data_IF_275741540451
#
_entry.id   IF_275741540451
#
_cell.length_a   1.000
_cell.length_b   1.000
_cell.length_c   1.000
_cell.angle_alpha   90.00
_cell.angle_beta   90.00
_cell.angle_gamma   90.00
#
_symmetry.space_group_name_H-M   'P 1'
#
loop_
_entity.id
_entity.type
_entity.pdbx_description
1 polymer ?
#
# COMPACT_ATOMS: atom_id res chain seq x y z
N UNK A 1 25.60 -25.66 20.53
CA UNK A 1 24.43 -25.05 19.78
C UNK A 1 23.24 -24.49 20.91
N UNK A 2 23.21 -23.08 20.86
CA UNK A 2 22.40 -22.52 21.50
C UNK A 2 21.54 -21.99 21.38
N UNK A 3 19.88 -22.18 21.26
CA UNK A 3 18.56 -22.27 20.82
C UNK A 3 18.63 -20.38 22.07
N UNK A 4 19.06 -19.42 20.76
CA UNK A 4 17.87 -18.27 22.01
C UNK A 4 16.53 -17.77 21.09
N UNK A 5 16.18 -18.77 22.12
CA UNK A 5 14.17 -18.19 22.51
C UNK A 5 14.40 -16.74 21.99
N UNK A 6 13.84 -16.11 21.05
CA UNK A 6 13.88 -14.51 21.58
C UNK A 6 12.46 -14.53 21.36
N UNK A 7 11.80 -14.18 22.80
CA UNK A 7 10.42 -13.38 23.13
C UNK A 7 9.51 -13.27 22.54
N UNK A 8 8.47 -14.13 21.02
CA UNK A 8 7.78 -13.28 20.21
C UNK A 8 6.44 -12.83 20.55
N UNK A 9 6.82 -11.94 21.79
CA UNK A 9 5.57 -11.90 22.76
C UNK A 9 5.68 -10.03 22.73
N UNK A 10 6.14 -9.17 21.73
CA UNK A 10 5.82 -7.81 21.99
C UNK A 10 6.41 -7.11 20.51
N UNK A 11 5.91 -7.81 19.88
CA UNK A 11 5.41 -7.49 18.13
C UNK A 11 4.12 -6.68 18.50
N UNK A 12 3.95 -5.61 18.78
CA UNK A 12 2.81 -4.76 18.42
C UNK A 12 2.94 -4.20 17.56
N UNK A 13 1.64 -4.46 16.68
CA UNK A 13 1.85 -3.73 15.16
C UNK A 13 1.59 -2.53 15.40
N UNK A 14 2.50 -1.67 15.02
CA UNK A 14 2.05 -0.08 14.59
C UNK A 14 1.25 0.38 13.67
N UNK A 15 0.02 0.36 14.28
CA UNK A 15 -1.39 0.95 13.51
C UNK A 15 -1.14 2.61 13.68
N UNK A 16 -1.65 3.67 12.50
CA UNK A 16 -2.01 4.39 12.67
C UNK A 16 -3.00 5.09 13.36
N UNK A 17 -2.89 5.84 13.92
CA UNK A 17 -4.48 6.52 14.77
C UNK A 17 -5.17 7.29 13.68
N UNK A 18 -6.29 7.29 13.84
CA UNK A 18 -7.55 8.28 13.88
C UNK A 18 -7.57 9.99 14.14
N UNK A 19 -7.75 10.81 13.61
CA UNK A 19 -7.50 12.14 13.84
C UNK A 19 -8.94 13.11 13.11
N UNK A 20 -9.29 14.10 13.27
CA UNK A 20 -10.04 14.74 12.75
C UNK A 20 -9.79 16.63 12.86
N UNK A 21 -10.12 17.33 11.62
CA UNK A 21 -9.60 18.71 11.81
C UNK A 21 -10.51 19.49 12.41
N UNK A 22 -12.01 19.10 12.35
CA UNK A 22 -13.15 19.91 13.19
C UNK A 22 -14.10 18.95 13.70
N UNK A 23 -14.73 19.49 15.36
CA UNK A 23 -15.52 18.84 15.92
C UNK A 23 -16.58 18.38 15.17
N UNK A 24 -17.07 18.62 13.94
CA UNK A 24 -18.28 18.00 12.98
C UNK A 24 -17.67 17.04 12.65
N UNK A 25 -16.57 16.60 12.75
CA UNK A 25 -16.22 15.40 11.94
C UNK A 25 -15.45 14.28 13.24
N UNK A 26 -15.62 14.38 14.20
CA UNK A 26 -15.64 13.46 15.71
C UNK A 26 -16.43 12.38 14.99
N UNK A 27 -17.60 12.16 14.78
CA UNK A 27 -18.46 11.20 14.33
C UNK A 27 -18.05 10.40 13.37
N UNK A 28 -17.99 10.95 12.68
CA UNK A 28 -16.97 10.50 11.28
C UNK A 28 -15.50 9.35 11.26
N UNK A 29 -15.08 10.40 12.07
CA UNK A 29 -13.42 10.10 12.45
C UNK A 29 -13.67 8.59 13.62
N UNK A 30 -14.83 8.54 13.97
CA UNK A 30 -15.33 7.23 15.53
C UNK A 30 -15.72 6.18 14.44
N UNK A 31 -15.94 6.33 13.07
CA UNK A 31 -17.05 5.20 12.63
C UNK A 31 -15.87 4.81 11.77
N UNK A 32 -14.84 5.47 11.35
CA UNK A 32 -14.05 5.41 10.09
C UNK A 32 -12.91 4.25 11.08
N UNK A 33 -12.68 4.48 12.30
CA UNK A 33 -11.58 4.23 13.12
C UNK A 33 -12.00 2.75 13.69
N UNK A 34 -13.39 2.83 14.48
CA UNK A 34 -14.45 1.46 13.98
C UNK A 34 -14.19 0.46 13.56
N UNK A 35 -14.15 0.65 12.21
CA UNK A 35 -13.95 -0.18 10.74
C UNK A 35 -12.79 -0.65 10.87
N UNK A 36 -12.00 0.05 11.25
CA UNK A 36 -10.54 -0.98 10.96
C UNK A 36 -10.08 -0.94 11.99
N UNK A 37 -10.69 -1.00 13.33
CA UNK A 37 -9.61 -1.31 14.76
C UNK A 37 -8.37 -0.88 15.02
N UNK A 38 -8.97 0.88 15.10
CA UNK A 38 -7.73 1.74 15.18
C UNK A 38 -8.51 2.95 16.15
N UNK A 39 -7.38 3.47 16.68
CA UNK A 39 -8.09 4.23 18.05
C UNK A 39 -7.84 5.68 17.31
N UNK A 40 -8.66 6.36 18.20
CA UNK A 40 -8.75 8.04 18.06
C UNK A 40 -8.61 8.62 18.86
N UNK A 41 -7.71 10.13 18.07
CA UNK A 41 -6.86 10.71 19.20
C UNK A 41 -7.30 11.96 18.85
N UNK A 42 -7.75 13.03 20.49
CA UNK A 42 -8.04 13.80 19.99
C UNK A 42 -7.12 14.82 19.27
N UNK A 43 -6.77 16.02 18.55
CA UNK A 43 -5.91 17.05 18.02
C UNK A 43 -5.13 17.55 19.06
N UNK A 44 -5.66 18.03 20.16
CA UNK A 44 -5.14 18.54 20.98
C UNK A 44 -3.79 17.67 22.06
N UNK A 45 -4.30 16.61 21.88
CA UNK A 45 -3.44 15.35 22.58
C UNK A 45 -2.79 14.39 21.47
N UNK A 46 -2.29 14.63 19.96
CA UNK A 46 -1.55 14.70 19.39
C UNK A 46 -0.06 14.89 19.53
N UNK A 47 0.10 16.28 20.25
CA UNK A 47 1.51 16.54 21.08
C UNK A 47 2.45 15.94 21.46
N UNK A 48 1.34 14.76 23.09
CA UNK A 48 1.59 14.35 23.89
C UNK A 48 2.04 12.85 23.42
N UNK A 49 1.67 12.56 22.55
CA UNK A 49 1.70 11.04 22.19
C UNK A 49 3.25 10.79 21.72
N UNK A 50 4.03 10.40 22.57
CA UNK A 50 5.15 9.67 21.90
C UNK A 50 5.49 8.11 21.43
N UNK A 51 4.54 7.77 21.35
CA UNK A 51 4.31 6.05 20.67
C UNK A 51 3.39 6.30 18.88
N UNK A 52 2.93 7.31 18.72
CA UNK A 52 1.91 7.17 17.56
C UNK A 52 2.40 8.52 16.97
N UNK A 53 3.22 8.03 15.29
CA UNK A 53 3.68 9.16 14.50
C UNK A 53 2.50 8.88 13.51
N UNK A 54 1.97 8.23 12.95
CA UNK A 54 1.44 7.84 12.03
C UNK A 54 0.04 8.51 12.19
N UNK A 55 -0.74 9.12 11.32
CA UNK A 55 -2.42 10.06 11.14
C UNK A 55 -3.05 9.71 10.06
N UNK A 56 -4.05 9.39 10.10
CA UNK A 56 -5.06 9.72 9.83
C UNK A 56 -5.97 10.39 10.06
N UNK A 57 -6.18 11.80 9.19
CA UNK A 57 -7.23 12.82 9.38
C UNK A 57 -8.78 12.38 8.36
N UNK A 58 -10.11 11.85 9.32
CA UNK A 58 -10.62 11.52 8.45
C UNK A 58 -11.43 12.32 8.77
N UNK A 59 -12.33 12.62 7.61
CA UNK A 59 -13.39 13.67 7.49
C UNK A 59 -14.82 12.87 6.12
N UNK A 60 -15.45 13.51 6.28
CA UNK A 60 -16.60 13.29 5.74
C UNK A 60 -16.29 13.68 4.02
N UNK A 61 -15.35 14.44 3.38
CA UNK A 61 -15.07 14.71 2.67
C UNK A 61 -14.00 14.47 1.84
N UNK A 62 -12.88 13.91 3.03
CA UNK A 62 -10.90 13.59 3.00
C UNK A 62 -10.91 12.85 3.81
N UNK A 63 -9.94 11.66 3.47
CA UNK A 63 -8.76 11.15 4.22
C UNK A 63 -7.68 11.61 3.56
N UNK A 64 -6.50 12.03 4.96
CA UNK A 64 -5.36 12.55 4.95
C UNK A 64 -4.60 12.14 5.60
N UNK A 65 -3.49 11.29 5.01
CA UNK A 65 -2.11 10.79 5.94
C UNK A 65 -1.27 11.87 6.31
N UNK A 66 -0.75 11.82 7.43
CA UNK A 66 0.53 12.59 7.77
C UNK A 66 1.32 12.00 8.72
N UNK A 67 2.51 12.21 9.01
CA UNK A 67 3.75 11.34 9.69
C UNK A 67 3.81 12.62 10.54
N UNK A 68 3.75 12.05 11.86
CA UNK A 68 4.14 13.36 12.54
C UNK A 68 5.76 13.11 13.64
N UNK A 69 6.53 12.11 12.70
CA UNK A 69 7.51 12.03 13.41
C UNK A 69 8.58 12.95 12.35
N UNK A 70 8.35 13.00 11.42
CA UNK A 70 9.03 13.90 10.20
C UNK A 70 8.31 15.36 10.60
N UNK A 71 9.34 16.15 11.24
CA UNK A 71 9.20 18.02 11.41
C UNK A 71 8.65 18.83 10.06
N UNK A 72 7.80 19.60 11.03
CA UNK A 72 6.46 20.42 9.89
C UNK A 72 6.19 19.81 8.92
N UNK A 73 5.85 18.64 9.31
CA UNK A 73 5.07 17.81 7.90
C UNK A 73 3.44 17.70 8.08
N UNK A 74 3.37 18.06 6.67
CA UNK A 74 1.72 17.88 6.60
C UNK A 74 0.91 16.71 5.76
N UNK A 75 -0.36 16.94 6.48
CA UNK A 75 -1.38 15.86 6.07
C UNK A 75 -1.42 16.02 4.32
N UNK A 76 -1.37 15.02 3.99
CA UNK A 76 -1.35 14.74 2.43
C UNK A 76 -2.26 13.47 1.87
N UNK A 77 -2.57 13.64 0.47
CA UNK A 77 -3.62 12.61 -0.18
C UNK A 77 -1.94 12.17 -1.60
N UNK A 78 -2.29 11.01 -1.94
CA UNK A 78 -1.58 10.33 -3.16
C UNK A 78 -1.89 11.04 -4.44
N UNK A 79 -1.05 12.10 -4.84
CA UNK A 79 -0.77 12.63 -5.85
C UNK A 79 -0.04 11.46 -7.15
N UNK A 80 -0.71 10.97 -7.84
CA UNK A 80 -0.20 9.40 -8.54
C UNK A 80 0.50 10.11 -9.93
N UNK A 81 -0.28 11.87 -9.96
CA UNK A 81 0.68 12.43 -11.52
C UNK A 81 2.29 12.76 -10.82
N UNK A 82 2.12 12.87 -9.31
CA UNK A 82 3.70 13.22 -8.77
C UNK A 82 5.06 12.14 -9.19
N UNK A 83 4.17 10.92 -9.12
CA UNK A 83 5.54 9.96 -9.63
C UNK A 83 5.53 10.06 -10.89
N UNK A 84 6.78 10.55 -11.13
CA UNK A 84 7.54 10.59 -12.35
C UNK A 84 7.88 8.97 -13.06
N UNK A 85 7.67 8.21 -12.17
CA UNK A 85 7.68 6.93 -12.82
C UNK A 85 6.75 6.01 -13.67
N UNK A 86 5.40 6.89 -13.66
CA UNK A 86 4.09 6.56 -14.56
C UNK A 86 4.60 6.50 -15.94
N UNK A 87 4.95 8.30 -16.02
CA UNK A 87 5.62 9.48 -17.43
C UNK A 87 6.95 8.58 -17.54
N UNK A 88 7.52 7.82 -16.95
CA UNK A 88 9.23 7.61 -17.50
C UNK A 88 9.00 6.84 -18.64
N UNK A 89 10.31 6.97 -19.24
CA UNK A 89 10.27 6.22 -20.79
C UNK A 89 10.45 4.83 -20.54
N UNK A 90 11.25 4.73 -19.80
CA UNK A 90 11.85 3.37 -19.10
C UNK A 90 12.19 3.18 -17.36
N UNK A 91 11.70 2.71 -16.52
CA UNK A 91 11.75 2.16 -15.39
C UNK A 91 12.24 0.27 -15.44
N UNK A 92 13.18 0.23 -13.85
CA UNK A 92 13.34 -1.14 -14.04
C UNK A 92 11.97 -2.37 -14.18
N UNK A 93 10.23 -1.76 -13.19
CA UNK A 93 9.05 -2.38 -13.30
C UNK A 93 8.87 -2.88 -14.58
N UNK A 94 9.19 -1.60 -15.59
CA UNK A 94 8.58 -1.17 -17.27
C UNK A 94 9.13 -2.69 -18.69
N UNK A 95 10.85 -2.73 -17.45
CA UNK A 95 11.25 -3.86 -18.62
C UNK A 95 10.97 -4.75 -18.18
N UNK A 96 10.28 -5.00 -17.19
CA UNK A 96 9.49 -6.52 -16.60
C UNK A 96 8.00 -7.18 -17.62
N UNK A 97 7.81 -5.48 -18.28
CA UNK A 97 6.75 -5.94 -18.93
C UNK A 97 6.55 -5.49 -20.15
N UNK A 98 6.13 -6.22 -21.28
CA UNK A 98 6.13 -6.39 -22.69
C UNK A 98 5.13 -5.53 -23.07
N UNK A 99 4.96 -4.80 -24.71
CA UNK A 99 4.03 -4.21 -25.05
C UNK A 99 2.96 -5.27 -25.62
N UNK A 100 3.65 -6.53 -26.20
CA UNK A 100 3.10 -7.26 -26.85
C UNK A 100 2.09 -8.46 -25.83
N UNK A 101 2.22 -7.67 -24.30
CA UNK A 101 1.09 -8.84 -23.79
C UNK A 101 0.99 -7.97 -23.20
N UNK A 102 0.12 -6.87 -23.84
CA UNK A 102 -0.80 -5.56 -23.06
C UNK A 102 -2.49 -6.49 -23.23
N UNK A 103 -3.23 -6.03 -21.99
CA UNK A 103 -4.36 -6.51 -22.06
C UNK A 103 -4.39 -7.89 -21.20
N UNK A 104 -3.11 -8.65 -20.57
CA UNK A 104 -3.12 -9.53 -19.92
C UNK A 104 -3.51 -9.18 -18.54
N UNK A 105 -3.83 -10.36 -17.61
CA UNK A 105 -3.98 -9.73 -16.11
C UNK A 105 -2.85 -9.96 -15.45
N UNK A 106 -2.44 -9.66 -14.16
CA UNK A 106 -2.01 -9.27 -13.61
C UNK A 106 -2.32 -9.19 -12.34
N UNK A 107 -1.70 -10.17 -11.47
CA UNK A 107 -2.07 -9.88 -9.95
C UNK A 107 -0.59 -9.59 -9.34
N UNK A 108 -1.41 -8.10 -8.40
CA UNK A 108 -0.26 -7.69 -7.06
C UNK A 108 -0.80 -8.50 -5.98
N UNK A 109 0.38 -8.59 -5.42
CA UNK A 109 -0.22 -9.25 -4.00
C UNK A 109 0.07 -8.53 -2.80
N UNK A 110 0.76 -6.98 -3.05
CA UNK A 110 0.91 -6.23 -2.37
C UNK A 110 0.93 -4.65 -2.40
N UNK A 111 -0.67 -4.10 -3.12
CA UNK A 111 -0.20 -3.53 -3.38
C UNK A 111 -0.45 -2.07 -3.04
N UNK A 112 -0.61 -1.88 -1.46
CA UNK A 112 -0.29 -0.56 -1.05
C UNK A 112 -1.08 0.39 -1.64
N UNK A 113 0.03 1.40 -1.72
CA UNK A 113 -1.34 3.10 -2.35
C UNK A 113 -1.08 2.71 -4.04
N UNK A 114 -0.82 1.54 -4.36
CA UNK A 114 -1.35 1.19 -6.09
C UNK A 114 -0.84 1.67 -7.11
N UNK A 115 0.56 2.45 -6.60
CA UNK A 115 1.66 3.32 -7.30
C UNK A 115 2.13 2.06 -8.68
N UNK A 116 2.66 1.01 -8.27
CA UNK A 116 3.13 0.01 -9.26
C UNK A 116 2.01 -0.56 -9.97
N UNK A 117 0.96 -0.89 -9.26
CA UNK A 117 -0.08 -0.90 -9.93
C UNK A 117 -0.62 -0.25 -11.43
N UNK A 118 -0.96 1.20 -10.87
CA UNK A 118 -0.80 1.93 -11.68
C UNK A 118 0.27 1.87 -12.94
N UNK A 119 1.41 1.84 -12.26
CA UNK A 119 2.47 1.87 -13.91
C UNK A 119 2.31 0.77 -14.49
N UNK A 120 1.89 -0.14 -13.52
CA UNK A 120 1.51 -1.85 -14.84
C UNK A 120 0.22 -1.19 -15.55
N UNK A 121 -0.68 -1.04 -14.69
CA UNK A 121 -2.32 -0.38 -15.53
C UNK A 121 -1.59 0.27 -16.89
N UNK A 122 -0.55 1.62 -16.61
CA UNK A 122 -1.24 2.64 -17.89
C UNK A 122 0.35 1.64 -19.16
N UNK A 123 0.79 0.64 -18.64
CA UNK A 123 1.49 -0.11 -19.94
C UNK A 123 0.36 -0.75 -20.41
N UNK A 124 -0.70 -1.30 -20.02
CA UNK A 124 -1.71 -1.30 -21.12
C UNK A 124 -2.38 -2.72 -20.22
N UNK A 125 -2.14 -3.17 -19.22
CA UNK A 125 -2.36 -4.70 -18.35
C UNK A 125 -3.53 -3.95 -17.45
N UNK A 126 -4.52 -5.35 -17.09
CA UNK A 126 -5.42 -5.34 -16.28
C UNK A 126 -4.93 -5.81 -14.80
N UNK A 127 -5.22 -4.91 -13.95
CA UNK A 127 -4.40 -5.64 -12.67
C UNK A 127 -5.62 -6.03 -11.54
N UNK A 128 -5.35 -6.85 -10.74
CA UNK A 128 -5.92 -6.88 -9.60
C UNK A 128 -5.05 -6.90 -8.72
N UNK A 129 -5.08 -5.79 -7.75
CA UNK A 129 -4.20 -5.24 -6.88
C UNK A 129 -5.11 -5.59 -5.18
N UNK A 130 -4.50 -6.26 -4.53
CA UNK A 130 -4.52 -6.98 -2.96
C UNK A 130 -4.03 -5.93 -2.25
N UNK A 131 -4.87 -5.60 -1.22
CA UNK A 131 -4.44 -5.12 0.52
C UNK A 131 -5.40 -5.53 1.12
N UNK A 132 -4.14 -5.90 2.50
CA UNK A 132 -4.16 -6.49 3.67
C UNK A 132 -4.83 -5.73 4.49
N UNK A 133 -4.10 -4.61 4.67
CA UNK A 133 -4.79 -3.68 5.44
C UNK A 133 -6.17 -2.76 5.04
N UNK A 134 -7.25 -2.90 5.72
CA UNK A 134 -8.35 -2.33 5.30
C UNK A 134 -8.65 -0.92 5.49
N UNK A 135 -8.04 -0.09 6.65
CA UNK A 135 -7.66 1.04 6.27
C UNK A 135 -6.81 1.96 5.30
N UNK A 136 -5.29 1.08 4.69
CA UNK A 136 -4.78 1.00 3.81
C UNK A 136 -5.44 1.31 2.60
N UNK A 137 -6.68 0.15 2.26
CA UNK A 137 -7.29 0.06 1.06
C UNK A 137 -8.57 1.14 1.12
N UNK A 138 -9.25 1.83 2.07
CA UNK A 138 -10.08 2.50 1.95
C UNK A 138 -9.61 3.74 1.43
N UNK A 139 -8.25 4.12 2.20
CA UNK A 139 -7.33 5.39 1.98
C UNK A 139 -7.31 5.48 0.37
N UNK A 140 -6.65 4.32 0.16
CA UNK A 140 -6.10 4.22 -1.37
C UNK A 140 -7.40 4.68 -2.27
N UNK A 141 -8.43 3.15 -2.26
CA UNK A 141 -9.70 3.70 -2.88
C UNK A 141 -10.11 5.09 -2.63
N UNK A 142 -10.35 5.68 -1.64
CA UNK A 142 -10.56 6.96 -1.78
C UNK A 142 -9.43 7.68 -2.82
N UNK A 143 -7.87 7.67 -2.40
CA UNK A 143 -7.20 8.31 -3.18
C UNK A 143 -7.24 7.99 -5.21
N UNK A 144 -7.15 7.00 -5.35
CA UNK A 144 -7.71 6.33 -6.49
C UNK A 144 -9.29 7.00 -6.96
N UNK A 145 -10.46 7.23 -6.38
CA UNK A 145 -11.65 7.57 -7.05
C UNK A 145 -11.81 8.78 -7.47
N UNK A 146 -10.77 10.11 -6.63
CA UNK A 146 -10.26 11.22 -6.74
C UNK A 146 -9.61 11.93 -7.49
N UNK A 147 -8.77 10.90 -8.87
CA UNK A 147 -7.79 11.33 -9.57
C UNK A 147 -8.72 11.93 -10.81
N UNK A 148 -8.24 13.35 -10.80
CA UNK A 148 -9.20 13.81 -11.75
C UNK A 148 -8.58 14.42 -13.25
N UNK A 149 -7.42 13.24 -13.36
CA UNK A 149 -6.66 13.80 -14.71
C UNK A 149 -6.90 12.54 -15.62
N UNK A 150 -7.51 12.67 -16.47
CA UNK A 150 -7.69 12.47 -18.05
C UNK A 150 -6.39 11.51 -18.17
N UNK A 151 -5.64 11.78 -17.82
CA UNK A 151 -4.10 11.41 -18.50
C UNK A 151 -3.85 9.80 -17.61
N UNK A 152 -4.23 9.28 -17.23
CA UNK A 152 -4.32 8.17 -15.64
C UNK A 152 -5.36 7.72 -15.45
N UNK A 153 -6.32 8.62 -15.85
CA UNK A 153 -7.75 8.18 -15.56
C UNK A 153 -8.16 6.81 -16.24
N UNK A 154 -7.99 6.39 -17.66
CA UNK A 154 -7.80 4.87 -18.34
C UNK A 154 -7.12 3.63 -17.61
N UNK A 155 -5.81 3.90 -17.00
CA UNK A 155 -4.99 3.25 -16.21
C UNK A 155 -6.02 2.65 -14.75
N UNK A 156 -6.09 3.71 -13.96
CA UNK A 156 -7.21 3.57 -12.74
C UNK A 156 -8.47 2.62 -12.96
N UNK A 157 -9.08 3.13 -14.29
CA UNK A 157 -10.24 1.99 -14.56
C UNK A 157 -9.59 0.67 -14.66
N UNK A 158 -8.36 0.43 -15.03
CA UNK A 158 -8.05 -0.99 -15.35
C UNK A 158 -7.73 -1.61 -13.93
N UNK A 159 -7.46 -1.19 -12.90
CA UNK A 159 -7.44 -1.64 -11.45
C UNK A 159 -8.68 -1.98 -11.01
N UNK A 160 -8.03 -3.10 -10.85
CA UNK A 160 -9.35 -4.30 -9.56
C UNK A 160 -8.56 -4.08 -8.42
N UNK A 161 -9.07 -3.19 -7.62
CA UNK A 161 -8.43 -2.72 -6.53
C UNK A 161 -9.64 -3.46 -5.17
N UNK A 162 -8.85 -4.39 -4.59
CA UNK A 162 -9.87 -5.67 -3.23
C UNK A 162 -8.36 -5.76 -1.89
N UNK A 163 -9.54 -5.43 -0.94
CA UNK A 163 -9.06 -5.63 0.04
C UNK A 163 -8.86 -7.08 0.95
N UNK A 164 -8.06 -7.78 1.20
CA UNK A 164 -8.15 -8.84 2.33
C UNK A 164 -6.50 -9.22 1.93
N UNK A 165 -6.40 -10.97 2.23
CA UNK A 165 -5.11 -11.46 2.43
C UNK A 165 -4.90 -11.67 1.32
N UNK A 166 -3.82 -11.45 0.52
CA UNK A 166 -3.35 -11.85 -1.09
C UNK A 166 -3.20 -13.70 -1.07
N UNK A 167 -2.88 -13.76 0.23
CA UNK A 167 -2.59 -15.34 0.22
C UNK A 167 -3.52 -16.38 0.04
N UNK A 168 -4.71 -15.55 0.83
CA UNK A 168 -6.06 -16.31 1.01
C UNK A 168 -7.53 -16.40 -0.18
N UNK A 169 -7.02 -15.03 -0.92
CA UNK A 169 -7.23 -15.07 -2.23
C UNK A 169 -6.47 -15.16 -3.90
N UNK A 170 -5.73 -15.57 -3.52
CA UNK A 170 -5.11 -16.18 -5.28
C UNK A 170 -5.42 -16.94 -5.38
N UNK A 171 -6.05 -17.89 -5.14
CA UNK A 171 -6.99 -19.33 -5.45
C UNK A 171 -8.45 -18.66 -6.18
N UNK A 172 -8.54 -17.55 -6.61
CA UNK A 172 -10.06 -16.64 -6.99
C UNK A 172 -9.65 -16.33 -8.25
N UNK A 173 -8.22 -16.35 -8.32
CA UNK A 173 -7.41 -15.57 -9.48
C UNK A 173 -6.93 -16.82 -10.25
N UNK A 174 -7.12 -17.59 -10.59
CA UNK A 174 -6.29 -18.57 -11.25
C UNK A 174 -6.36 -18.40 -13.23
N UNK A 175 -7.30 -17.51 -13.32
CA UNK A 175 -7.09 -16.47 -14.76
C UNK A 175 -5.87 -15.80 -14.88
N UNK A 176 -5.30 -15.55 -14.25
CA UNK A 176 -4.59 -14.24 -13.95
C UNK A 176 -3.13 -14.93 -14.40
N UNK A 177 -2.20 -13.96 -15.00
CA UNK A 177 -1.53 -14.90 -15.85
C UNK A 177 0.25 -14.33 -15.23
N UNK A 178 0.53 -13.42 -14.45
CA UNK A 178 1.69 -12.84 -14.12
C UNK A 178 1.01 -12.08 -12.08
N UNK A 179 2.08 -12.63 -11.45
CA UNK A 179 1.96 -12.32 -10.29
C UNK A 179 3.08 -11.08 -10.08
N UNK A 180 2.51 -10.28 -9.41
CA UNK A 180 3.63 -9.03 -8.98
C UNK A 180 3.30 -9.00 -7.46
N UNK A 181 4.65 -8.64 -6.62
CA UNK A 181 4.95 -9.13 -5.31
C UNK A 181 5.92 -7.90 -5.13
N UNK A 182 5.81 -6.95 -4.02
CA UNK A 182 6.80 -5.98 -3.80
C UNK A 182 6.96 -5.88 -2.25
N UNK A 183 7.82 -6.57 -1.59
CA UNK A 183 7.98 -7.06 -0.29
C UNK A 183 8.56 -5.56 0.14
N UNK A 184 7.88 -4.32 0.90
CA UNK A 184 8.57 -3.93 1.65
C UNK A 184 9.62 -3.79 2.49
N UNK A 185 10.98 -3.96 1.68
CA UNK A 185 12.61 -4.47 2.81
C UNK A 185 12.53 -2.93 3.64
N UNK A 186 13.08 -3.11 4.80
CA UNK A 186 12.97 -2.01 5.78
C UNK A 186 14.85 -1.35 5.10
N UNK A 187 14.57 -0.63 4.45
CA UNK A 187 15.89 0.28 3.68
C UNK A 187 15.92 1.63 4.52
N UNK A 188 16.91 1.31 5.86
CA UNK A 188 16.91 2.37 6.52
C UNK A 188 17.73 3.43 6.02
N UNK A 189 18.87 3.36 4.40
CA UNK A 189 19.67 4.68 3.77
C UNK A 189 18.84 5.37 3.00
N UNK A 190 17.32 5.50 2.50
CA UNK A 190 17.22 5.99 1.44
C UNK A 190 16.23 7.38 2.30
N UNK A 191 17.14 8.71 2.68
CA UNK A 191 16.44 9.90 3.09
C UNK A 191 16.06 10.47 2.27
N UNK A 192 16.12 10.62 0.88
CA UNK A 192 15.19 10.49 0.04
C UNK A 192 14.36 10.36 -0.75
N UNK A 193 13.41 9.42 -0.36
CA UNK A 193 12.14 8.48 -0.48
C UNK A 193 11.31 9.81 -0.14
N UNK A 194 10.30 9.68 -1.24
CA UNK A 194 8.87 10.47 -0.98
C UNK A 194 8.55 10.50 -0.19
N UNK A 195 7.29 11.54 0.70
CA UNK A 195 6.91 11.09 2.39
C UNK A 195 5.56 10.29 1.88
N UNK A 196 5.15 9.88 1.41
CA UNK A 196 3.98 8.85 0.96
C UNK A 196 4.86 7.52 1.11
N UNK A 197 5.87 7.01 0.74
CA UNK A 197 7.04 5.60 1.03
C UNK A 197 7.05 5.90 2.29
N UNK A 198 7.94 7.21 2.25
CA UNK A 198 8.20 6.63 4.23
C UNK A 198 6.98 7.04 4.88
N UNK A 199 6.12 7.22 4.72
CA UNK A 199 4.87 7.04 5.62
C UNK A 199 4.48 5.75 6.06
N UNK A 200 4.46 4.10 4.51
CA UNK A 200 4.37 3.49 4.53
C UNK A 200 5.61 2.52 5.32
N UNK A 201 7.02 2.86 5.05
CA UNK A 201 8.34 2.00 5.68
C UNK A 201 7.96 2.42 7.54
N UNK A 202 7.26 3.82 7.80
CA UNK A 202 7.68 3.35 9.06
C UNK A 202 5.85 3.00 10.01
N UNK A 203 5.13 2.06 8.92
CA UNK A 203 4.50 1.18 9.69
C UNK A 203 5.17 -0.19 9.79
N UNK A 204 4.90 -0.91 11.11
CA UNK A 204 5.49 -2.22 10.69
C UNK A 204 4.30 -2.69 9.80
N UNK A 205 5.57 -3.62 8.88
CA UNK A 205 4.79 -4.73 7.84
C UNK A 205 5.14 -6.10 8.18
N UNK A 206 4.15 -6.58 8.33
CA UNK A 206 4.48 -8.06 8.59
C UNK A 206 5.19 -8.71 7.26
N UNK A 207 6.43 -9.16 7.97
CA UNK A 207 6.91 -10.44 6.51
C UNK A 207 5.83 -11.03 6.24
N UNK A 208 5.90 -11.04 4.73
CA UNK A 208 5.65 -11.71 3.15
C UNK A 208 5.83 -13.15 3.95
N UNK A 209 4.92 -14.10 3.94
CA UNK A 209 5.08 -15.40 4.26
C UNK A 209 5.31 -16.31 2.58
N UNK A 210 6.65 -16.05 2.38
CA UNK A 210 6.80 -16.52 1.00
C UNK A 210 7.08 -18.37 0.74
N UNK A 211 7.19 -19.32 2.35
CA UNK A 211 6.83 -20.45 1.99
C UNK A 211 5.31 -20.75 2.39
N UNK A 212 4.17 -20.19 2.08
CA UNK A 212 2.83 -20.33 1.90
C UNK A 212 3.07 -19.64 0.26
N UNK A 213 3.51 -18.57 0.09
CA UNK A 213 2.86 -18.11 -1.54
C UNK A 213 3.55 -19.41 -2.32
N UNK A 214 5.23 -19.87 -1.90
CA UNK A 214 5.20 -20.92 -2.65
C UNK A 214 4.64 -22.04 -2.76
N UNK A 215 3.89 -22.25 -1.81
CA UNK A 215 3.09 -23.57 -1.88
C UNK A 215 1.78 -23.69 -2.51
N UNK A 216 1.40 -22.34 -2.60
CA UNK A 216 0.15 -22.35 -3.44
C UNK A 216 0.29 -21.42 -4.86
N UNK A 217 1.93 -21.34 -4.95
CA UNK A 217 1.96 -20.66 -6.83
C UNK A 217 2.28 -22.36 -7.62
N UNK A 218 2.38 -23.82 -6.76
CA UNK A 218 2.99 -24.74 -7.39
C UNK A 218 1.19 -25.19 -7.74
N UNK A 219 0.58 -25.17 -6.85
CA UNK A 219 -1.06 -25.21 -7.32
C UNK A 219 -1.81 -24.68 -8.89
N UNK A 220 -1.41 -23.72 -8.99
CA UNK A 220 -1.55 -22.65 -9.88
C UNK A 220 -0.58 -22.57 -11.37
N UNK A 221 -1.60 -22.17 -12.23
CA UNK A 221 -1.09 -22.30 -13.81
C UNK A 221 -0.40 -20.18 -14.18
N UNK A 222 -0.05 -19.83 -12.96
CA UNK A 222 0.94 -18.34 -13.04
C UNK A 222 2.34 -18.78 -14.28
N UNK A 223 2.49 -17.88 -15.27
CA UNK A 223 3.57 -17.51 -16.19
C UNK A 223 4.35 -17.31 -15.85
N UNK A 224 4.48 -16.48 -15.24
CA UNK A 224 5.21 -15.46 -14.57
C UNK A 224 5.01 -14.87 -13.24
N UNK A 225 6.18 -14.74 -12.59
CA UNK A 225 6.12 -13.91 -11.08
C UNK A 225 7.70 -12.91 -11.75
N UNK A 226 6.58 -11.92 -11.05
CA UNK A 226 7.53 -10.96 -10.82
C UNK A 226 7.81 -10.39 -9.45
N UNK A 227 8.82 -10.48 -8.67
CA UNK A 227 9.27 -9.89 -7.43
C UNK A 227 10.19 -8.74 -7.18
N UNK A 228 9.84 -7.60 -6.99
CA UNK A 228 10.68 -6.95 -6.41
C UNK A 228 11.62 -6.87 -5.24
N UNK A 229 12.43 -7.28 -5.00
CA UNK A 229 13.46 -6.86 -3.75
C UNK A 229 14.84 -5.79 -3.84
N UNK A 230 15.13 -6.18 -2.24
CA UNK A 230 16.76 -4.98 -2.66
C UNK A 230 17.46 -5.26 -3.66
N UNK A 231 18.22 -4.73 -4.15
CA UNK A 231 19.63 -4.75 -4.09
C UNK A 231 20.71 -4.75 -2.85
N UNK A 232 21.04 -6.48 -2.78
CA UNK A 232 22.42 -6.43 -1.93
C UNK A 232 22.82 -5.91 -2.67
N UNK A 233 23.63 -4.67 -1.88
CA UNK A 233 25.02 -4.55 -2.26
C UNK A 233 26.28 -5.28 -1.27
#
# INVERSE_FOLDING_TARGET
>A
FTIVLTDMNNFTERKPFVSYLSNNEIKFAEKFAARHDLEVIKPRNLRISKTHKQVIWASSESLLLQDLSIKNSKPFMIDYLSFKKIKAKSTLLKKCFSKKDSGRKVLDLTAGFCIDALEISYLGYLVTAIEKKSWLYEFTSYCLKNVKQKEIENSVNRIDFVNGDSLDLIDNYSDHEIIYLDQMFDHKTDARAKREIQFLRNLDFEEYDLTRLTKTLKNNNFKKIIYKSALHS
#
